data_IF_546870782114
#
_entry.id   IF_546870782114
#
_cell.length_a   1.000
_cell.length_b   1.000
_cell.length_c   1.000
_cell.angle_alpha   90.00
_cell.angle_beta   90.00
_cell.angle_gamma   90.00
#
_symmetry.space_group_name_H-M   'P 1'
#
loop_
_entity.id
_entity.type
_entity.pdbx_description
1 polymer ?
#
# COMPACT_ATOMS: atom_id res chain seq x y z
N UNK A 1 17.60 8.11 1.24
CA UNK A 1 17.77 8.04 -0.21
C UNK A 1 16.29 7.29 -0.24
N UNK A 2 15.89 7.53 -1.95
CA UNK A 2 14.59 7.08 -2.30
C UNK A 2 13.28 7.92 -2.84
N UNK A 3 12.79 8.81 -2.16
CA UNK A 3 12.00 9.29 -2.68
C UNK A 3 12.09 10.45 -3.92
N UNK A 4 13.70 10.59 -3.88
CA UNK A 4 14.26 11.50 -4.70
C UNK A 4 15.03 10.50 -6.23
N UNK A 5 14.48 9.27 -6.47
CA UNK A 5 13.97 8.68 -7.54
C UNK A 5 12.86 9.07 -8.50
N UNK A 6 13.24 9.17 -10.08
CA UNK A 6 11.88 9.32 -10.66
C UNK A 6 11.58 8.13 -10.92
N UNK A 7 10.08 7.97 -11.27
CA UNK A 7 9.07 7.27 -11.79
C UNK A 7 8.55 7.52 -13.24
N UNK A 8 7.85 6.65 -13.99
CA UNK A 8 6.82 6.91 -15.10
C UNK A 8 5.71 6.45 -14.22
N UNK A 9 4.09 7.16 -14.16
CA UNK A 9 3.26 6.45 -13.79
C UNK A 9 2.14 7.03 -14.83
N UNK A 10 1.47 5.43 -15.15
CA UNK A 10 -0.13 6.00 -15.99
C UNK A 10 -1.14 5.85 -14.89
N UNK A 11 -1.77 6.74 -15.33
CA UNK A 11 -3.54 6.40 -14.67
C UNK A 11 -4.49 6.09 -15.73
N UNK A 12 -5.54 5.14 -15.77
CA UNK A 12 -6.37 4.36 -16.70
C UNK A 12 -7.76 5.16 -15.53
N UNK A 13 -8.34 5.53 -16.58
CA UNK A 13 -10.42 5.63 -16.02
C UNK A 13 -10.89 4.19 -16.32
N UNK A 14 -11.48 3.87 -15.42
CA UNK A 14 -12.29 2.54 -15.93
C UNK A 14 -14.14 3.55 -16.01
N UNK A 15 -14.47 2.60 -16.32
CA UNK A 15 -16.39 3.27 -16.70
C UNK A 15 -17.52 3.18 -15.17
N UNK A 16 -16.62 2.20 -14.59
CA UNK A 16 -17.08 1.82 -12.63
C UNK A 16 -16.39 1.51 -12.15
N UNK A 17 -16.76 1.24 -10.81
CA UNK A 17 -15.99 0.41 -9.86
C UNK A 17 -15.98 -0.94 -9.86
N UNK A 18 -16.38 -1.74 -10.65
CA UNK A 18 -16.54 -3.10 -11.04
C UNK A 18 -15.66 -2.79 -12.12
N UNK A 19 -15.52 -2.53 -13.16
CA UNK A 19 -14.35 -2.30 -14.15
C UNK A 19 -13.06 -2.08 -13.45
N UNK A 20 -13.14 -1.27 -12.99
CA UNK A 20 -12.09 -1.11 -12.08
C UNK A 20 -10.94 -1.68 -10.90
N UNK A 21 -11.74 -2.54 -10.46
CA UNK A 21 -11.43 -3.56 -9.83
C UNK A 21 -10.90 -4.49 -10.57
N UNK A 22 -11.73 -5.04 -11.51
CA UNK A 22 -10.93 -5.85 -12.29
C UNK A 22 -9.52 -5.36 -12.88
N UNK A 23 -9.77 -4.34 -13.73
CA UNK A 23 -8.39 -3.72 -13.89
C UNK A 23 -7.43 -3.83 -13.39
N UNK A 24 -7.53 -3.20 -12.06
CA UNK A 24 -6.59 -3.24 -10.69
C UNK A 24 -5.52 -4.52 -10.50
N UNK A 25 -6.61 -5.76 -10.94
CA UNK A 25 -6.61 -7.41 -10.53
C UNK A 25 -5.56 -7.68 -12.04
N UNK A 26 -6.06 -7.00 -12.60
CA UNK A 26 -5.40 -7.69 -13.98
C UNK A 26 -4.18 -7.02 -13.96
N UNK A 27 -3.72 -5.79 -13.99
CA UNK A 27 -2.59 -5.12 -13.95
C UNK A 27 -1.37 -5.81 -12.64
N UNK A 28 -2.10 -6.06 -11.56
CA UNK A 28 -1.22 -6.79 -10.04
C UNK A 28 -0.11 -7.79 -11.09
N UNK A 29 -0.06 -8.66 -11.45
CA UNK A 29 1.22 -9.73 -11.85
C UNK A 29 1.95 -9.00 -13.50
N UNK A 30 1.51 -7.62 -13.56
CA UNK A 30 2.39 -7.38 -14.32
C UNK A 30 3.24 -6.51 -13.88
N UNK A 31 3.21 -6.16 -12.74
CA UNK A 31 4.02 -4.83 -11.63
C UNK A 31 5.11 -5.55 -11.54
N UNK A 32 5.57 -6.43 -11.36
CA UNK A 32 6.85 -6.98 -11.09
C UNK A 32 7.55 -7.33 -12.40
N UNK A 33 7.17 -7.34 -13.40
CA UNK A 33 6.99 -7.92 -14.99
C UNK A 33 7.87 -6.65 -15.32
N UNK A 34 7.20 -5.51 -15.09
CA UNK A 34 6.99 -3.98 -16.21
C UNK A 34 8.33 -3.42 -15.14
N UNK A 35 8.39 -3.40 -13.89
CA UNK A 35 9.40 -3.08 -13.27
C UNK A 35 11.09 -3.66 -13.45
N UNK A 36 11.34 -5.03 -13.55
CA UNK A 36 11.89 -5.83 -14.37
C UNK A 36 12.63 -5.43 -15.81
N UNK A 37 11.62 -5.20 -16.26
CA UNK A 37 11.60 -4.69 -18.13
C UNK A 37 11.71 -3.40 -18.12
N UNK A 38 11.78 -2.42 -17.27
CA UNK A 38 11.92 -1.12 -17.37
C UNK A 38 13.02 -0.48 -16.45
N UNK A 39 13.75 -1.65 -16.02
CA UNK A 39 15.12 -1.28 -14.50
C UNK A 39 16.13 -0.71 -15.31
N UNK A 40 16.56 0.66 -14.57
CA UNK A 40 16.97 1.98 -15.15
C UNK A 40 17.43 2.45 -13.93
N UNK A 41 18.22 1.93 -13.18
CA UNK A 41 18.64 2.33 -11.51
C UNK A 41 19.38 1.42 -11.10
N UNK A 42 20.91 1.03 -11.29
CA UNK A 42 22.26 0.46 -11.35
C UNK A 42 23.30 1.07 -10.31
N UNK A 43 22.98 2.43 -10.19
CA UNK A 43 23.88 3.27 -9.54
C UNK A 43 23.67 3.80 -8.43
N UNK A 44 23.74 3.77 -6.94
CA UNK A 44 23.57 4.25 -6.04
C UNK A 44 24.68 4.66 -5.20
N UNK A 45 24.11 6.52 -4.81
CA UNK A 45 25.56 7.10 -4.18
C UNK A 45 27.08 6.82 -4.33
N UNK A 46 26.61 7.01 -5.69
CA UNK A 46 28.23 6.87 -6.96
C UNK A 46 28.67 5.23 -6.65
N UNK A 47 28.12 3.76 -6.37
CA UNK A 47 28.82 3.22 -6.59
C UNK A 47 27.70 2.38 -7.50
N UNK A 48 28.39 1.04 -7.92
CA UNK A 48 27.20 0.39 -8.74
C UNK A 48 26.64 -0.87 -8.07
N UNK A 49 25.89 -1.08 -8.11
CA UNK A 49 24.75 -1.81 -7.27
C UNK A 49 24.68 -3.15 -8.55
N UNK A 50 24.30 -4.22 -7.24
CA UNK A 50 23.82 -5.90 -7.64
C UNK A 50 22.38 -5.96 -8.05
N UNK A 51 21.27 -4.38 -7.92
CA UNK A 51 20.11 -4.52 -8.17
C UNK A 51 20.18 -3.22 -9.37
N UNK A 52 19.06 -3.26 -10.32
CA UNK A 52 18.88 -2.99 -11.45
C UNK A 52 17.33 -1.86 -11.19
N UNK A 53 16.79 -2.18 -9.76
CA UNK A 53 15.71 -1.78 -10.01
C UNK A 53 15.48 -0.72 -8.33
N UNK A 54 14.99 0.43 -8.64
CA UNK A 54 14.52 1.79 -7.28
C UNK A 54 13.64 0.96 -6.66
N UNK A 55 13.15 0.40 -6.76
CA UNK A 55 11.75 -0.16 -5.47
C UNK A 55 12.05 -0.75 -4.11
N UNK A 56 13.10 -2.08 -3.90
CA UNK A 56 13.55 -1.78 -2.66
C UNK A 56 13.94 -0.57 -1.80
N UNK A 57 14.37 0.35 -2.42
CA UNK A 57 15.51 1.75 -1.97
C UNK A 57 14.44 2.85 -1.81
N UNK A 58 13.63 2.54 -2.69
CA UNK A 58 11.93 3.52 -2.14
C UNK A 58 11.53 2.93 -1.05
N UNK A 59 10.90 1.45 -1.07
CA UNK A 59 9.84 1.24 -0.14
C UNK A 59 10.83 1.08 1.47
N UNK A 60 12.23 0.81 1.48
CA UNK A 60 12.77 1.63 2.68
C UNK A 60 13.17 2.92 2.93
N UNK A 61 12.99 3.53 1.81
CA UNK A 61 12.79 5.06 2.39
C UNK A 61 11.55 5.66 3.53
N UNK A 62 10.68 5.31 3.34
CA UNK A 62 9.46 5.34 4.00
C UNK A 62 9.04 4.70 4.71
N UNK A 63 10.06 4.10 4.86
CA UNK A 63 9.47 2.59 6.27
C UNK A 63 9.60 3.18 7.24
N UNK A 64 8.54 3.80 7.71
CA UNK A 64 7.76 4.10 9.38
C UNK A 64 8.14 2.96 10.23
N UNK A 65 8.07 1.78 9.82
CA UNK A 65 7.79 1.15 11.47
C UNK A 65 8.80 0.90 12.04
N UNK A 66 8.07 0.75 13.46
CA UNK A 66 9.23 0.97 14.70
C UNK A 66 9.85 -1.20 14.44
N UNK A 67 10.33 -1.00 15.53
CA UNK A 67 11.12 -2.36 15.55
C UNK A 67 10.16 -3.57 16.14
N UNK A 68 9.24 -2.96 17.07
CA UNK A 68 8.03 -3.73 17.33
C UNK A 68 7.10 -4.86 16.29
N UNK A 69 6.50 -3.11 15.26
CA UNK A 69 5.87 -3.64 14.01
C UNK A 69 6.88 -4.57 13.15
N UNK A 70 8.36 -4.51 13.02
CA UNK A 70 9.03 -5.17 12.69
C UNK A 70 9.35 -6.32 12.92
N UNK A 71 8.81 -7.07 14.25
CA UNK A 71 9.14 -8.15 14.69
C UNK A 71 10.39 -8.25 15.70
N UNK A 72 11.49 -7.28 15.82
CA UNK A 72 12.65 -7.08 16.41
C UNK A 72 12.61 -7.34 17.95
N UNK A 73 11.53 -6.74 18.75
CA UNK A 73 11.05 -6.45 19.74
C UNK A 73 9.85 -6.75 19.82
N UNK A 74 9.50 -7.64 21.49
CA UNK A 74 8.25 -8.06 21.35
C UNK A 74 7.43 -6.83 21.77
N UNK A 75 6.19 -6.85 20.86
CA UNK A 75 5.00 -5.82 20.61
C UNK A 75 4.31 -5.50 22.18
N UNK A 76 4.36 -4.21 22.22
CA UNK A 76 4.08 -3.51 23.69
C UNK A 76 3.30 -2.17 23.74
N UNK A 77 3.49 -1.15 22.72
CA UNK A 77 2.64 0.09 22.68
C UNK A 77 2.00 -0.17 21.89
N UNK A 78 2.83 -0.95 20.14
CA UNK A 78 2.06 -1.01 18.96
C UNK A 78 0.90 -2.39 19.00
N UNK A 79 0.19 -1.81 17.83
CA UNK A 79 -1.03 -2.57 18.37
C UNK A 79 -0.93 -4.10 16.95
N UNK A 80 0.18 -3.41 16.55
CA UNK A 80 0.42 -4.53 14.85
C UNK A 80 1.71 -4.75 14.97
N UNK A 81 2.07 -6.23 13.99
CA UNK A 81 3.37 -6.71 13.27
C UNK A 81 3.29 -6.28 11.94
N UNK A 82 3.86 -5.48 11.40
CA UNK A 82 3.71 -5.44 9.76
C UNK A 82 4.67 -5.61 8.92
N UNK A 83 4.36 -7.12 8.36
CA UNK A 83 5.29 -6.90 6.94
C UNK A 83 6.16 -6.91 6.66
N UNK A 84 5.39 -5.55 5.81
CA UNK A 84 5.63 -4.67 4.70
C UNK A 84 5.76 -3.21 4.81
N UNK A 85 6.63 -2.28 4.28
CA UNK A 85 6.52 -0.81 4.23
C UNK A 85 5.51 -0.41 4.07
N UNK A 86 5.05 0.58 4.44
CA UNK A 86 3.51 1.61 4.00
C UNK A 86 3.94 1.61 2.41
N UNK A 87 5.20 1.74 2.01
CA UNK A 87 5.29 1.86 0.26
C UNK A 87 6.29 0.22 0.00
N UNK A 88 5.39 -0.18 -0.66
CA UNK A 88 5.53 -1.85 -0.74
C UNK A 88 4.36 -2.32 -2.45
N UNK A 89 4.51 -3.51 -2.62
CA UNK A 89 3.53 -4.16 -3.58
C UNK A 89 2.34 -4.12 -2.60
N UNK A 90 1.33 -4.40 -4.17
CA UNK A 90 0.28 -4.24 -3.44
C UNK A 90 -0.27 -5.56 -2.40
N UNK A 91 -1.05 -5.78 -1.61
CA UNK A 91 -1.55 -6.27 -0.35
C UNK A 91 -2.69 -7.71 -0.53
N UNK A 92 -3.91 -7.13 -1.23
CA UNK A 92 -4.66 -7.86 -1.95
C UNK A 92 -5.77 -7.28 -3.18
N UNK A 93 -6.06 -8.61 -3.82
CA UNK A 93 -7.14 -8.20 -4.94
C UNK A 93 -8.17 -7.89 -4.40
N UNK A 94 -8.64 -6.77 -5.11
CA UNK A 94 -10.45 -6.36 -4.95
C UNK A 94 -11.27 -6.76 -5.99
N UNK A 95 -10.96 -7.45 -6.68
CA UNK A 95 -12.62 -8.01 -7.74
C UNK A 95 -12.90 -9.20 -6.93
N UNK A 96 -13.96 -9.95 -7.20
CA UNK A 96 -14.59 -11.15 -6.51
C UNK A 96 -14.06 -12.41 -7.26
N UNK A 97 -13.59 -12.43 -8.56
CA UNK A 97 -12.60 -13.27 -8.96
C UNK A 97 -11.31 -13.08 -8.85
N UNK A 98 -10.74 -12.21 -8.39
CA UNK A 98 -9.53 -12.08 -8.05
C UNK A 98 -9.16 -12.50 -6.32
N UNK A 99 -10.47 -12.75 -5.48
CA UNK A 99 -10.86 -13.14 -3.92
C UNK A 99 -9.64 -14.61 -3.81
N UNK A 100 -9.92 -15.50 -4.72
CA UNK A 100 -9.37 -16.68 -4.42
C UNK A 100 -7.63 -16.94 -4.25
N UNK A 101 -7.28 -15.61 -5.25
CA UNK A 101 -5.73 -15.64 -5.59
C UNK A 101 -5.32 -14.48 -3.98
N UNK A 102 -5.95 -14.25 -3.13
CA UNK A 102 -5.60 -13.58 -1.92
C UNK A 102 -5.27 -14.77 -0.64
N UNK A 103 -4.11 -15.15 -0.86
CA UNK A 103 -3.58 -16.66 -0.33
C UNK A 103 -3.09 -16.05 0.99
N UNK A 104 -2.51 -14.33 1.11
CA UNK A 104 -1.76 -14.33 1.81
C UNK A 104 -2.42 -13.64 3.09
N UNK A 105 -1.77 -13.80 4.67
CA UNK A 105 -3.12 -12.88 5.25
C UNK A 105 -2.89 -12.04 5.14
N UNK A 106 -3.85 -11.39 5.25
CA UNK A 106 -4.23 -9.61 5.31
C UNK A 106 -4.09 -9.16 6.97
N UNK A 107 -3.51 -8.11 7.12
CA UNK A 107 -3.28 -7.67 8.45
C UNK A 107 -4.34 -6.17 8.33
N UNK A 108 -5.38 -6.31 8.77
CA UNK A 108 -6.51 -5.05 9.11
C UNK A 108 -6.80 -4.52 10.49
N UNK A 109 -7.25 -3.61 10.56
CA UNK A 109 -8.17 -3.04 11.93
C UNK A 109 -9.19 -3.18 11.59
N UNK A 110 -10.07 -4.09 12.89
CA UNK A 110 -11.04 -4.99 12.51
C UNK A 110 -12.12 -3.55 12.85
N UNK A 111 -11.99 -2.81 13.53
CA UNK A 111 -12.97 -1.53 14.21
C UNK A 111 -12.94 -0.96 12.55
N UNK A 112 -12.08 -0.56 12.20
CA UNK A 112 -12.31 0.22 10.81
C UNK A 112 -12.91 -0.67 9.61
N UNK A 113 -12.96 -2.24 9.66
CA UNK A 113 -12.98 -2.68 8.68
C UNK A 113 -14.64 -2.74 8.86
N UNK A 114 -15.13 -3.04 10.70
CA UNK A 114 -16.50 -3.54 10.63
C UNK A 114 -17.41 -1.85 10.45
N UNK A 115 -17.07 -0.83 10.51
CA UNK A 115 -17.22 0.35 10.21
C UNK A 115 -17.74 0.41 8.97
N UNK A 116 -16.93 0.07 7.96
CA UNK A 116 -16.84 -0.09 6.42
C UNK A 116 -18.25 -1.13 5.80
N UNK A 117 -18.05 -2.01 6.77
CA UNK A 117 -19.24 -3.04 6.55
C UNK A 117 -20.68 -3.09 6.69
N UNK A 118 -20.45 -2.22 7.90
CA UNK A 118 -22.03 -1.23 8.74
C UNK A 118 -22.17 -0.01 7.80
N UNK A 119 -21.61 0.33 6.90
CA UNK A 119 -21.59 1.21 5.96
C UNK A 119 -21.99 1.09 4.52
N UNK A 120 -22.17 -0.32 4.39
CA UNK A 120 -22.55 -1.12 3.16
C UNK A 120 -20.93 -1.59 2.08
N UNK A 121 -20.45 -1.18 2.13
CA UNK A 121 -19.38 -1.30 1.72
C UNK A 121 -18.84 -3.17 1.46
N UNK A 122 -18.46 -3.58 0.49
CA UNK A 122 -17.95 -5.09 0.45
C UNK A 122 -17.11 -5.49 1.20
N UNK A 123 -16.97 -7.03 1.17
CA UNK A 123 -16.21 -7.61 1.64
C UNK A 123 -14.83 -6.76 1.52
N UNK A 124 -14.01 -6.84 0.13
CA UNK A 124 -13.08 -7.37 -0.51
C UNK A 124 -12.48 -5.56 -0.52
N UNK A 125 -13.17 -4.34 -0.82
CA UNK A 125 -12.64 -3.27 -0.45
C UNK A 125 -12.77 -2.73 0.87
N UNK A 126 -13.35 -3.09 1.91
CA UNK A 126 -13.48 -2.93 3.47
C UNK A 126 -12.32 -3.43 3.70
N UNK A 127 -11.57 -4.76 3.81
CA UNK A 127 -10.91 -5.26 3.95
C UNK A 127 -9.17 -4.49 3.91
N UNK A 128 -9.15 -4.16 2.00
CA UNK A 128 -8.48 -3.40 1.57
C UNK A 128 -7.74 -2.22 2.39
N UNK A 129 -9.46 -1.25 2.30
CA UNK A 129 -8.73 -0.17 3.37
C UNK A 129 -9.03 -0.13 4.65
N UNK A 130 -9.10 -1.01 5.74
CA UNK A 130 -9.33 -1.39 6.78
C UNK A 130 -7.40 -1.93 7.15
N UNK A 131 -7.32 -2.39 6.08
CA UNK A 131 -5.36 -2.68 5.61
C UNK A 131 -4.78 -1.41 5.71
N UNK A 132 -5.23 -0.19 4.70
CA UNK A 132 -4.27 1.06 4.84
C UNK A 132 -4.58 1.53 6.15
N UNK A 133 -5.49 1.60 6.95
CA UNK A 133 -5.47 2.25 8.02
C UNK A 133 -5.01 1.45 9.27
N UNK A 134 -4.27 0.50 9.11
CA UNK A 134 -3.41 0.04 10.06
C UNK A 134 -1.83 1.18 10.79
N UNK A 135 -1.70 2.15 9.77
CA UNK A 135 -0.52 2.70 9.57
C UNK A 135 -1.29 4.43 10.09
N UNK A 136 -0.39 5.05 10.91
CA UNK A 136 -0.61 6.57 11.81
C UNK A 136 -0.11 7.11 10.20
N UNK A 137 -0.97 8.60 10.36
CA UNK A 137 -1.05 9.73 9.78
C UNK A 137 1.05 10.19 9.93
N UNK A 138 1.39 10.61 8.95
CA UNK A 138 3.10 10.93 8.76
C UNK A 138 2.89 12.39 8.95
N UNK A 139 1.68 13.39 7.77
CA UNK A 139 1.94 14.52 8.01
C UNK A 139 0.83 15.18 8.21
N UNK A 140 0.39 15.84 9.13
CA UNK A 140 -0.89 16.53 9.61
C UNK A 140 -0.90 18.18 9.59
N UNK A 141 -1.65 19.21 8.61
CA UNK A 141 -1.31 20.09 9.12
C UNK A 141 -2.62 20.79 10.22
N UNK A 142 -2.10 21.62 10.73
CA UNK A 142 -2.68 22.04 12.02
C UNK A 142 -4.06 22.57 11.45
N UNK A 143 -4.03 23.56 10.63
CA UNK A 143 -5.53 23.63 10.03
C UNK A 143 -6.39 22.67 9.44
N UNK A 144 -6.09 21.76 9.30
CA UNK A 144 -6.96 20.52 8.63
C UNK A 144 -6.62 19.39 10.04
N UNK A 145 -7.30 19.84 10.65
CA UNK A 145 -7.37 18.55 12.03
C UNK A 145 -8.98 18.58 11.89
N UNK A 146 -9.30 19.73 12.01
CA UNK A 146 -10.89 20.03 11.98
C UNK A 146 -11.72 20.23 10.65
N UNK A 147 -12.19 19.16 10.10
CA UNK A 147 -12.54 19.69 8.63
C UNK A 147 -14.21 19.09 8.81
N UNK A 148 -15.10 19.89 7.66
CA UNK A 148 -16.36 18.99 7.75
C UNK A 148 -16.46 18.16 6.38
N UNK A 149 -16.97 17.43 7.09
CA UNK A 149 -16.77 15.71 6.26
C UNK A 149 -18.00 16.03 5.43
N UNK A 150 -19.16 16.80 5.20
CA UNK A 150 -20.26 16.76 4.35
C UNK A 150 -19.72 17.69 2.86
N UNK A 151 -18.32 18.82 2.82
CA UNK A 151 -18.13 19.63 2.42
C UNK A 151 -16.47 19.97 2.02
N UNK A 152 -15.70 19.42 2.77
CA UNK A 152 -14.33 19.21 2.56
C UNK A 152 -14.19 17.63 1.99
N UNK A 153 -13.85 17.36 0.47
CA UNK A 153 -13.53 16.07 -0.28
C UNK A 153 -11.62 16.03 -0.15
#
# INVERSE_FOLDING_TARGET
FGMGNCCLQLTFQACNINEARYLYDQLTPLCPIMLAFTAASPIYRGYLTDIDCRWNVISASVDCRTMEERGLKPLKENQFRINKSRYDSIDSYLSENGEKYNDVPLLYNEEDYKKLREGGIDHLIAQHIAHLFIRDTVSLFSEKIHQNDEEET
#
